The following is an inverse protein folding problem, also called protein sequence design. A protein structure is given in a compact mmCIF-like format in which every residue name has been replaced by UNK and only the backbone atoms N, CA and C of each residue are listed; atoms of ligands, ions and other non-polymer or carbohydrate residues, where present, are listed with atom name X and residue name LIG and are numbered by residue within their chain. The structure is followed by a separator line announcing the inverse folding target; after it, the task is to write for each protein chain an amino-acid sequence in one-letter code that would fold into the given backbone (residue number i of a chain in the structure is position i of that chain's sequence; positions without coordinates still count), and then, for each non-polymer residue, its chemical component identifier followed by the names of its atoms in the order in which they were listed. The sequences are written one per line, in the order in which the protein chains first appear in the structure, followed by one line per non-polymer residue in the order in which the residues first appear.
data_IF_568412606017
#
_entry.id   IF_568412606017
#
_cell.length_a   1.000
_cell.length_b   1.000
_cell.length_c   1.000
_cell.angle_alpha   90.00
_cell.angle_beta   90.00
_cell.angle_gamma   90.00
#
_symmetry.space_group_name_H-M   'P 1'
#
loop_
_entity.id
_entity.type
_entity.pdbx_description
1 polymer ?
#
# COMPACT_ATOMS: atom_id res chain seq x y z
N UNK A 1 -8.27 10.28 -1.37
CA UNK A 1 -7.11 10.54 -2.32
C UNK A 1 -6.37 9.12 -1.88
N UNK A 2 -6.04 8.33 -2.90
CA UNK A 2 -5.32 6.87 -3.14
C UNK A 2 -3.90 7.18 -3.01
N UNK A 3 -3.51 6.17 -1.83
CA UNK A 3 -2.18 6.04 -1.25
C UNK A 3 -1.80 4.64 -1.79
N UNK A 4 -0.27 4.68 -2.38
CA UNK A 4 0.00 3.06 -2.55
C UNK A 4 1.77 2.98 -2.45
N UNK A 5 1.89 1.92 -1.19
CA UNK A 5 3.05 1.10 -1.03
C UNK A 5 2.99 -0.25 -1.61
N UNK A 6 4.31 -0.23 -3.04
CA UNK A 6 4.58 -1.88 -3.24
C UNK A 6 4.49 -2.64 -1.72
N UNK A 7 4.04 -3.56 -1.41
CA UNK A 7 4.20 -4.48 -0.51
C UNK A 7 5.05 -5.96 -1.50
N UNK A 8 6.14 -6.76 -0.95
CA UNK A 8 6.81 -7.42 -1.13
C UNK A 8 7.14 -8.42 -0.20
N UNK A 9 6.74 -9.52 0.01
CA UNK A 9 6.63 -10.54 0.83
C UNK A 9 7.80 -10.34 1.96
N UNK A 10 7.17 -10.31 2.96
CA UNK A 10 7.83 -9.82 4.76
C UNK A 10 9.42 -9.89 4.82
N UNK A 11 10.09 -10.77 3.74
CA UNK A 11 11.46 -10.94 3.82
C UNK A 11 12.41 -9.86 2.82
N UNK A 12 11.54 -9.78 1.73
CA UNK A 12 12.61 -8.83 0.58
C UNK A 12 12.27 -7.13 1.00
N UNK A 13 11.58 -6.81 1.58
CA UNK A 13 11.41 -5.15 2.07
C UNK A 13 11.54 -5.12 3.30
N UNK A 14 13.10 -4.36 3.74
CA UNK A 14 13.78 -4.78 5.22
C UNK A 14 14.26 -2.82 5.15
N UNK A 15 14.38 -2.16 6.25
CA UNK A 15 15.30 -0.84 6.42
C UNK A 15 16.65 -1.54 6.11
N UNK A 16 17.67 -1.00 4.92
CA UNK A 16 18.96 -0.99 4.08
C UNK A 16 18.38 -2.05 3.20
N UNK A 17 17.23 -2.60 2.82
CA UNK A 17 17.24 -3.09 1.70
C UNK A 17 17.53 -4.86 1.67
N UNK A 18 17.19 -5.98 0.87
CA UNK A 18 17.47 -7.07 0.80
C UNK A 18 19.00 -6.55 -0.23
N UNK A 19 19.31 -5.90 -1.21
CA UNK A 19 20.32 -5.47 -2.18
C UNK A 19 21.43 -5.57 -1.82
N UNK A 20 22.51 -5.27 -1.91
CA UNK A 20 24.00 -4.73 -2.40
C UNK A 20 23.87 -2.79 -1.97
N UNK A 21 24.97 -2.38 -1.12
CA UNK A 21 25.10 -0.93 -1.14
C UNK A 21 24.83 -0.39 -2.41
N UNK A 22 24.74 -0.65 -3.34
CA UNK A 22 24.62 -0.01 -4.50
C UNK A 22 22.56 -0.50 -5.44
N UNK A 23 22.17 -0.91 -4.39
CA UNK A 23 20.97 -1.18 -4.75
C UNK A 23 19.75 0.04 -4.24
N UNK A 24 19.43 0.76 -5.11
CA UNK A 24 18.41 1.00 -4.72
C UNK A 24 17.38 1.16 -3.68
N UNK A 25 17.21 -0.01 -3.27
CA UNK A 25 16.51 -0.46 -1.70
C UNK A 25 17.64 -0.29 -0.72
N UNK A 26 18.56 -0.40 -0.84
CA UNK A 26 19.19 -0.28 0.03
C UNK A 26 19.55 0.84 1.32
N UNK A 27 19.03 1.94 0.69
CA UNK A 27 18.66 3.44 1.65
C UNK A 27 17.12 3.29 1.95
N UNK A 28 16.36 1.93 1.86
CA UNK A 28 15.21 2.11 2.69
C UNK A 28 15.55 2.63 3.89
N UNK A 29 14.57 3.49 4.31
CA UNK A 29 14.93 4.32 5.95
C UNK A 29 13.55 3.37 6.81
N UNK A 30 12.73 3.30 5.89
CA UNK A 30 10.99 2.93 6.89
C UNK A 30 10.24 2.14 5.80
N UNK A 31 9.97 1.12 6.50
CA UNK A 31 8.89 0.13 6.24
C UNK A 31 7.70 0.09 6.53
N UNK A 32 6.64 0.30 6.16
CA UNK A 32 5.73 0.40 6.60
C UNK A 32 4.79 -0.47 6.55
N UNK A 33 4.16 -1.85 7.37
CA UNK A 33 2.98 -2.45 7.35
C UNK A 33 2.17 -2.10 7.11
N UNK A 34 0.65 -2.73 6.95
CA UNK A 34 -0.39 -1.83 6.75
C UNK A 34 -1.74 -1.21 7.47
N UNK A 35 -1.16 -1.89 8.97
CA UNK A 35 -1.55 -1.19 10.40
C UNK A 35 -0.65 0.01 10.51
N UNK A 36 0.57 0.38 10.15
CA UNK A 36 1.50 1.06 10.24
C UNK A 36 1.37 2.55 9.33
N UNK A 37 1.12 1.62 8.57
CA UNK A 37 0.61 2.93 7.18
C UNK A 37 -0.59 3.34 7.18
N UNK A 38 -1.62 2.62 7.98
CA UNK A 38 -2.85 3.70 8.13
C UNK A 38 -2.54 4.13 9.53
N UNK A 39 -2.08 4.15 10.22
CA UNK A 39 -1.97 5.15 11.43
C UNK A 39 -1.27 6.35 11.09
N UNK A 40 -0.20 6.11 10.51
CA UNK A 40 0.37 8.06 9.97
C UNK A 40 -0.75 8.81 9.37
N UNK A 41 -1.50 8.22 8.56
CA UNK A 41 -2.60 8.60 7.62
C UNK A 41 -3.30 9.51 8.45
N UNK A 42 -4.04 8.28 9.76
CA UNK A 42 -5.29 8.94 10.81
C UNK A 42 -4.40 9.79 11.73
N UNK A 43 -3.37 9.95 12.34
CA UNK A 43 -2.73 11.09 13.33
C UNK A 43 -2.67 12.17 12.59
N UNK A 44 -2.23 12.09 10.80
CA UNK A 44 -2.45 13.72 10.08
C UNK A 44 -4.00 14.45 10.10
N UNK A 45 -4.80 13.70 10.49
CA UNK A 45 -6.18 13.58 10.48
C UNK A 45 -6.97 13.26 8.92
N UNK A 46 -6.69 12.30 8.93
CA UNK A 46 -7.13 11.24 7.65
C UNK A 46 -8.31 10.61 8.37
N UNK A 47 -9.41 10.41 7.38
CA UNK A 47 -10.44 9.23 7.36
C UNK A 47 -9.93 8.41 6.61
N UNK A 48 -9.80 6.90 7.33
CA UNK A 48 -8.39 6.19 6.39
C UNK A 48 -9.43 4.82 5.84
N UNK A 49 -9.31 4.25 5.04
CA UNK A 49 -10.21 2.62 4.86
C UNK A 49 -9.06 1.79 3.74
N UNK A 50 -8.78 0.68 4.59
CA UNK A 50 -7.72 -0.11 3.41
C UNK A 50 -8.53 -0.83 2.17
N UNK A 51 -7.55 -0.82 1.21
CA UNK A 51 -8.16 -1.16 -0.06
C UNK A 51 -7.60 -2.81 -0.21
N UNK A 52 -6.35 -2.00 -0.35
CA UNK A 52 -5.45 -3.55 -0.55
C UNK A 52 -4.68 -3.78 0.17
N UNK A 53 -4.74 -4.95 0.64
CA UNK A 53 -3.28 -5.29 1.89
C UNK A 53 -3.09 -6.66 2.34
N UNK A 54 -2.34 -7.39 2.66
CA UNK A 54 -2.17 -8.87 2.80
C UNK A 54 -1.81 -8.98 4.69
N UNK A 55 -2.57 -9.16 5.27
CA UNK A 55 -2.82 -9.55 6.60
C UNK A 55 -1.43 -10.21 7.07
N UNK A 56 -1.15 -10.21 8.63
CA UNK A 56 0.36 -10.99 9.13
C UNK A 56 -0.18 -12.44 8.62
N UNK A 57 -1.07 -13.12 8.47
CA UNK A 57 -1.34 -14.40 8.14
C UNK A 57 -0.91 -14.69 6.60
N UNK A 58 -0.49 -13.50 5.88
CA UNK A 58 -0.43 -13.20 4.40
C UNK A 58 -1.48 -13.43 3.50
N UNK A 59 -2.76 -13.36 3.97
CA UNK A 59 -4.11 -13.15 3.49
C UNK A 59 -4.57 -12.28 2.56
N UNK A 60 -4.34 -11.96 1.46
CA UNK A 60 -4.76 -10.94 0.70
C UNK A 60 -6.12 -10.46 0.45
N UNK A 61 -6.31 -9.58 1.23
CA UNK A 61 -7.55 -8.52 1.60
C UNK A 61 -7.71 -7.65 0.00
N UNK A 62 -8.99 -7.44 -0.49
CA UNK A 62 -9.29 -6.60 -1.71
C UNK A 62 -10.45 -6.12 -1.17
N UNK A 63 -10.93 -4.49 -1.29
CA UNK A 63 -11.69 -4.19 -1.20
C UNK A 63 -12.27 -3.35 -2.99
N UNK A 64 -13.34 -3.29 -3.21
CA UNK A 64 -13.41 -2.83 -4.77
C UNK A 64 -13.36 -1.20 -4.65
N UNK A 65 -12.80 -0.41 -5.13
CA UNK A 65 -12.87 0.82 -5.47
C UNK A 65 -12.76 1.15 -7.21
N UNK A 66 -13.66 2.92 -7.33
CA UNK A 66 -13.66 2.86 -8.64
C UNK A 66 -12.36 3.63 -9.50
N UNK A 67 -11.77 3.21 -10.30
CA UNK A 67 -10.87 2.95 -11.43
C UNK A 67 -10.75 5.09 -11.74
N UNK A 68 -11.94 5.41 -11.91
CA UNK A 68 -12.10 6.59 -12.29
C UNK A 68 -11.93 7.68 -10.83
N UNK A 69 -11.77 7.30 -9.86
CA UNK A 69 -11.41 8.20 -8.64
C UNK A 69 -9.76 7.86 -8.65
N UNK A 70 -9.05 7.38 -9.95
CA UNK A 70 -7.58 7.46 -9.66
C UNK A 70 -7.30 6.29 -9.89
N UNK A 71 -6.84 5.94 -11.42
CA UNK A 71 -6.18 4.40 -11.74
C UNK A 71 -4.68 4.16 -11.09
N UNK A 72 -4.60 3.00 -9.72
CA UNK A 72 -3.42 2.24 -9.75
C UNK A 72 -2.98 1.32 -10.46
N UNK A 73 -1.74 1.58 -10.86
CA UNK A 73 -1.28 0.67 -12.02
C UNK A 73 -0.46 -0.63 -11.22
N UNK A 74 -0.34 -0.43 -10.08
CA UNK A 74 0.08 -1.52 -9.10
C UNK A 74 -0.64 -2.32 -8.38
N UNK A 75 -1.87 -2.13 -8.58
CA UNK A 75 -2.90 -2.92 -7.67
C UNK A 75 -3.39 -4.34 -8.00
N UNK A 76 -3.85 -4.80 -7.91
CA UNK A 76 -4.29 -6.36 -7.84
C UNK A 76 -5.28 -6.24 -9.34
N UNK A 77 -5.96 -5.48 -9.24
CA UNK A 77 -6.97 -5.04 -11.13
C UNK A 77 -5.76 -5.14 -12.17
N UNK A 78 -4.61 -4.24 -11.66
CA UNK A 78 -4.37 -3.16 -13.23
C UNK A 78 -2.87 -4.11 -12.87
N UNK A 79 -1.65 -4.20 -12.00
CA UNK A 79 -0.45 -5.15 -12.72
C UNK A 79 -0.30 -6.28 -13.45
N UNK A 80 0.23 -6.34 -13.99
CA UNK A 80 0.28 -7.01 -15.09
C UNK A 80 0.95 -8.14 -14.43
N UNK A 81 1.79 -8.33 -13.79
CA UNK A 81 2.13 -9.68 -13.14
C UNK A 81 1.40 -10.38 -12.38
N UNK A 82 -0.16 -9.61 -12.23
CA UNK A 82 -0.90 -10.46 -11.48
C UNK A 82 -1.79 -11.20 -12.26
N UNK A 83 -2.61 -12.37 -11.96
CA UNK A 83 -3.42 -13.40 -12.86
C UNK A 83 -4.24 -13.89 -11.88
N UNK A 84 -5.26 -14.61 -11.82
CA UNK A 84 -6.33 -15.52 -12.05
C UNK A 84 -6.01 -16.14 -10.58
N UNK A 85 -4.72 -17.09 -11.47
CA UNK A 85 -4.52 -18.08 -10.86
C UNK A 85 -3.15 -17.91 -9.63
N UNK A 86 -2.64 -16.47 -9.63
CA UNK A 86 -1.80 -16.18 -8.60
C UNK A 86 -0.97 -15.02 -8.81
N UNK A 87 -1.20 -14.23 -7.30
CA UNK A 87 -0.84 -12.93 -6.98
C UNK A 87 0.81 -12.73 -7.46
N UNK A 88 1.24 -11.77 -8.61
CA UNK A 88 2.98 -11.93 -8.46
C UNK A 88 3.07 -10.58 -7.77
N UNK A 89 2.24 -9.60 -7.89
CA UNK A 89 2.76 -8.52 -6.57
C UNK A 89 1.72 -7.64 -6.00
N UNK A 90 1.44 -6.88 -4.95
CA UNK A 90 0.00 -6.61 -4.17
C UNK A 90 0.92 -5.62 -3.70
N UNK A 91 0.35 -4.85 -3.27
CA UNK A 91 0.53 -3.15 -2.31
C UNK A 91 -0.53 -3.00 -1.61
N UNK A 92 -0.08 -2.66 -0.26
CA UNK A 92 -1.32 -1.56 0.42
C UNK A 92 -1.62 -0.30 -0.11
N UNK A 93 -2.36 -0.48 -0.59
CA UNK A 93 -3.40 0.61 -1.29
C UNK A 93 -4.55 1.25 0.23
N UNK A 94 -4.64 2.48 0.24
CA UNK A 94 -5.78 3.22 1.03
C UNK A 94 -6.32 4.30 0.33
N UNK A 95 -7.42 4.60 0.95
CA UNK A 95 -8.16 5.53 0.68
C UNK A 95 -8.40 6.46 1.98
N UNK A 96 -7.20 7.65 1.57
CA UNK A 96 -7.70 8.66 2.91
C UNK A 96 -8.08 9.69 2.53
N UNK A 97 -9.07 10.21 3.41
CA UNK A 97 -10.13 11.66 2.85
C UNK A 97 -9.65 12.43 4.16
N UNK A 98 -9.56 13.32 3.36
CA UNK A 98 -9.23 14.66 4.56
C UNK A 98 -11.05 15.70 4.88
N UNK A 99 -11.27 15.28 5.46
CA UNK A 99 -13.09 16.09 5.93
C UNK A 99 -12.28 17.65 6.11
N UNK A 100 -12.81 18.43 4.67
CA UNK A 100 -12.82 19.72 4.50
C UNK A 100 -13.38 20.20 5.98
N UNK A 101 -13.19 21.11 7.17
CA UNK A 101 -14.00 21.67 8.31
C UNK A 101 -14.62 23.04 7.11
N UNK A 102 -15.69 23.18 6.98
CA UNK A 102 -15.74 24.39 6.65
C UNK A 102 -16.51 25.21 7.57
N UNK A 103 -15.45 25.94 8.12
CA UNK A 103 -15.81 26.48 9.47
C UNK A 103 -16.37 27.90 8.92
N UNK A 104 -17.72 27.71 9.47
CA UNK A 104 -18.87 29.08 9.55
C UNK A 104 -18.44 30.40 9.31
#
# INVERSE_FOLDING_TARGET
MLYQIGTLKMNMVKVGGPGPVDHPAYTHKIVYDYLSFVEVFKEAGFEVELLEYCDEEGVFHYKYWNEEDGKIGRSFRFDTRNSLEKLGMVSIIIDAKKLMKIEP
#
